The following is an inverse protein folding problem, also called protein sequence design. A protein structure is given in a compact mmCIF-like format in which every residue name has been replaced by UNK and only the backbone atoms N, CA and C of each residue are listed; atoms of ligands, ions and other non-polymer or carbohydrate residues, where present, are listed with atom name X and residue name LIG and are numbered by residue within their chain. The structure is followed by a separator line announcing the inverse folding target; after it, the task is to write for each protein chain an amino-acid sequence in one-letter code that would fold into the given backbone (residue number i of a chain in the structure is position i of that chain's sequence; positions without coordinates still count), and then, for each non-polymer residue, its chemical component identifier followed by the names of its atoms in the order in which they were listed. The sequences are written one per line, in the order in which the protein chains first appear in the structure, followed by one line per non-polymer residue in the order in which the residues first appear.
data_IF_587077679793
#
_entry.id   IF_587077679793
#
_cell.length_a   1.000
_cell.length_b   1.000
_cell.length_c   1.000
_cell.angle_alpha   90.00
_cell.angle_beta   90.00
_cell.angle_gamma   90.00
#
_symmetry.space_group_name_H-M   'P 1'
#
loop_
_entity.id
_entity.type
_entity.pdbx_description
1 polymer ?
#
# COMPACT_ATOMS: atom_id res chain seq x y z
N UNK A 1 13.01 -19.15 3.97
CA UNK A 1 12.59 -19.01 6.01
C UNK A 1 11.71 -18.29 6.43
N UNK A 2 10.63 -19.11 6.90
CA UNK A 2 9.23 -18.39 6.70
C UNK A 2 9.06 -17.17 7.82
N UNK A 3 8.55 -16.10 7.62
CA UNK A 3 8.53 -15.12 8.06
C UNK A 3 7.60 -15.26 9.17
N UNK A 4 6.47 -16.20 9.27
CA UNK A 4 5.22 -16.55 10.42
C UNK A 4 6.19 -17.36 11.54
N UNK A 5 7.60 -18.50 11.09
CA UNK A 5 8.34 -18.79 12.26
C UNK A 5 8.56 -17.78 12.98
N UNK A 6 9.26 -16.60 12.73
CA UNK A 6 10.12 -15.73 12.87
C UNK A 6 8.91 -14.50 14.37
N UNK A 7 8.09 -14.55 13.42
CA UNK A 7 6.64 -13.84 14.14
C UNK A 7 6.00 -15.02 15.16
N UNK A 8 6.19 -16.09 15.17
CA UNK A 8 5.74 -16.75 16.07
C UNK A 8 6.08 -17.12 17.62
N UNK A 9 8.29 -16.97 17.03
CA UNK A 9 8.99 -17.07 17.90
C UNK A 9 9.29 -15.63 18.97
N UNK A 10 9.03 -14.12 18.23
CA UNK A 10 8.99 -13.36 19.02
C UNK A 10 7.74 -13.03 19.59
N UNK A 11 6.48 -13.65 19.33
CA UNK A 11 5.20 -13.08 20.34
C UNK A 11 5.16 -14.80 21.25
N UNK A 12 5.95 -15.64 20.99
CA UNK A 12 6.13 -16.42 22.29
C UNK A 12 7.09 -16.16 23.37
N UNK A 13 8.25 -15.61 23.33
CA UNK A 13 9.39 -14.83 23.88
C UNK A 13 8.53 -13.68 24.45
N UNK A 14 7.68 -12.71 23.91
CA UNK A 14 7.48 -11.65 24.64
C UNK A 14 6.52 -11.83 25.98
N UNK A 15 5.71 -13.31 25.14
CA UNK A 15 4.17 -13.75 26.10
C UNK A 15 4.81 -14.25 27.23
N UNK A 16 6.20 -14.86 27.42
CA UNK A 16 6.92 -15.48 28.36
C UNK A 16 7.55 -14.18 29.52
N UNK A 17 8.09 -13.50 28.92
CA UNK A 17 8.61 -12.49 29.55
C UNK A 17 7.50 -11.37 30.43
N UNK A 18 6.53 -11.65 29.75
CA UNK A 18 5.30 -10.43 30.44
C UNK A 18 4.41 -10.94 32.02
N UNK A 19 4.54 -13.20 31.94
CA UNK A 19 4.00 -13.61 32.70
C UNK A 19 4.99 -13.82 33.66
N UNK A 20 6.52 -13.93 33.70
CA UNK A 20 7.28 -13.56 34.72
C UNK A 20 7.38 -12.51 35.49
N UNK A 21 7.26 -11.31 34.77
CA UNK A 21 7.04 -10.09 35.73
C UNK A 21 5.66 -9.70 36.24
N UNK A 22 4.23 -10.61 36.24
CA UNK A 22 3.60 -10.66 36.46
C UNK A 22 2.47 -11.69 37.09
N UNK A 23 3.60 -12.64 37.78
CA UNK A 23 2.86 -14.10 38.55
C UNK A 23 1.62 -14.64 38.15
N UNK A 24 1.49 -14.36 36.67
CA UNK A 24 -0.23 -14.83 36.81
C UNK A 24 0.43 -16.22 35.87
N UNK A 25 0.02 -17.24 36.18
CA UNK A 25 0.16 -18.52 35.01
C UNK A 25 -1.13 -18.32 33.84
N UNK A 26 0.05 -18.26 32.87
CA UNK A 26 -1.05 -17.98 31.19
C UNK A 26 -1.74 -19.64 31.18
N UNK A 27 -2.79 -19.76 30.63
CA UNK A 27 -2.93 -21.54 30.54
C UNK A 27 -3.04 -21.51 28.59
N UNK A 28 -2.00 -21.78 28.05
CA UNK A 28 -1.59 -21.56 26.94
C UNK A 28 -1.77 -23.69 26.82
N UNK A 29 -2.85 -23.85 25.64
CA UNK A 29 -3.12 -25.08 24.70
C UNK A 29 -2.25 -26.20 24.51
N UNK A 30 -0.73 -26.14 24.80
CA UNK A 30 0.16 -26.81 24.64
C UNK A 30 0.24 -27.74 25.72
N UNK A 31 0.47 -28.74 25.66
CA UNK A 31 1.36 -30.15 26.77
C UNK A 31 2.56 -29.60 26.76
N UNK A 32 3.07 -30.14 27.95
CA UNK A 32 4.27 -30.22 28.69
C UNK A 32 5.21 -30.61 27.30
N UNK A 33 4.61 -31.30 26.34
CA UNK A 33 5.37 -32.66 25.86
C UNK A 33 5.12 -31.66 24.23
N UNK A 34 4.57 -30.97 23.81
CA UNK A 34 4.48 -30.51 22.92
C UNK A 34 5.92 -29.14 22.68
N UNK A 35 5.52 -28.71 24.09
CA UNK A 35 6.82 -27.29 24.28
C UNK A 35 7.64 -28.37 24.40
N UNK A 36 8.38 -29.30 24.62
CA UNK A 36 9.30 -29.87 24.99
C UNK A 36 10.22 -30.21 23.54
N UNK A 37 9.18 -30.74 22.60
CA UNK A 37 9.55 -31.34 21.46
C UNK A 37 9.62 -29.96 20.52
N UNK A 38 8.85 -28.97 20.19
CA UNK A 38 9.90 -27.67 19.70
C UNK A 38 10.62 -26.74 20.42
N UNK A 39 10.92 -27.48 21.47
CA UNK A 39 12.61 -27.05 22.17
C UNK A 39 13.92 -27.27 21.29
N UNK A 40 13.39 -28.76 21.44
CA UNK A 40 14.54 -30.01 20.56
C UNK A 40 14.96 -29.28 18.94
N UNK A 41 13.58 -29.34 18.30
CA UNK A 41 13.71 -28.87 17.10
C UNK A 41 13.99 -27.72 16.69
N UNK A 42 14.31 -26.51 17.72
CA UNK A 42 14.83 -25.43 17.69
C UNK A 42 16.43 -25.14 18.20
N UNK A 43 16.45 -26.19 18.99
CA UNK A 43 18.31 -26.24 19.34
C UNK A 43 19.01 -26.89 17.79
N UNK A 44 18.22 -27.70 17.16
CA UNK A 44 18.52 -28.37 16.16
C UNK A 44 18.85 -27.41 15.36
N UNK A 45 17.47 -26.79 14.88
CA UNK A 45 18.19 -25.48 13.50
C UNK A 45 19.07 -24.44 14.05
N UNK A 46 19.18 -24.27 15.34
CA UNK A 46 20.29 -23.54 15.68
C UNK A 46 21.86 -24.06 15.40
N UNK A 47 21.85 -25.67 15.92
CA UNK A 47 23.18 -26.03 15.44
C UNK A 47 23.06 -25.99 13.77
N UNK A 48 22.63 -26.70 13.04
CA UNK A 48 22.61 -26.39 11.62
C UNK A 48 22.67 -24.99 10.66
N UNK A 49 22.32 -23.88 11.76
CA UNK A 49 22.71 -22.70 11.32
C UNK A 49 24.04 -22.00 11.40
N UNK A 50 25.02 -22.65 12.43
CA UNK A 50 26.11 -22.57 13.19
C UNK A 50 26.96 -23.52 12.07
N UNK A 51 26.70 -24.63 11.86
CA UNK A 51 27.31 -24.98 11.14
C UNK A 51 27.41 -24.55 9.58
N UNK A 52 26.25 -24.33 9.16
CA UNK A 52 26.73 -23.32 7.44
C UNK A 52 27.33 -21.73 7.45
N UNK A 53 27.54 -21.34 8.94
CA UNK A 53 27.80 -20.30 8.85
C UNK A 53 29.81 -20.65 9.56
N UNK A 54 29.51 -21.88 9.94
CA UNK A 54 31.56 -22.12 9.63
C UNK A 54 31.56 -22.55 8.66
N UNK A 55 31.25 -23.38 7.58
CA UNK A 55 31.46 -24.16 6.16
C UNK A 55 31.56 -22.81 5.34
N UNK A 56 30.99 -21.30 5.61
CA UNK A 56 31.30 -20.42 4.82
C UNK A 56 32.31 -19.55 5.40
N UNK A 57 33.01 -19.62 6.29
CA UNK A 57 34.44 -19.38 6.70
C UNK A 57 35.33 -19.87 6.59
N UNK A 58 35.41 -21.07 5.65
CA UNK A 58 36.34 -21.87 5.54
C UNK A 58 36.73 -22.32 4.44
N UNK A 59 35.81 -21.54 3.28
CA UNK A 59 35.92 -21.34 2.39
C UNK A 59 36.33 -19.66 1.53
N UNK A 60 37.76 -19.70 1.71
CA UNK A 60 38.38 -18.25 0.78
C UNK A 60 38.29 -18.84 -0.64
N UNK A 61 37.93 -17.79 -1.93
CA UNK A 61 38.07 -18.05 -2.87
C UNK A 61 39.40 -17.53 -3.79
N UNK A 62 39.60 -18.46 -4.21
CA UNK A 62 40.84 -18.55 -5.03
C UNK A 62 41.05 -17.08 -6.27
N UNK A 63 42.08 -16.41 -6.41
CA UNK A 63 42.46 -15.21 -6.66
C UNK A 63 42.03 -15.18 -8.77
N UNK A 64 40.99 -15.03 -8.94
CA UNK A 64 41.04 -14.89 -10.13
C UNK A 64 41.78 -13.46 -10.71
N UNK A 65 42.64 -13.85 -11.67
CA UNK A 65 43.05 -12.85 -12.12
C UNK A 65 42.11 -11.84 -13.32
N UNK A 66 42.04 -10.64 -13.04
CA UNK A 66 41.49 -9.74 -14.40
C UNK A 66 41.85 -8.88 -15.23
N UNK A 67 41.89 -9.09 -15.98
CA UNK A 67 42.55 -8.12 -17.38
C UNK A 67 41.53 -7.15 -18.04
N UNK A 68 42.02 -6.06 -18.01
CA UNK A 68 41.07 -5.07 -18.90
C UNK A 68 39.74 -4.23 -18.38
N UNK A 69 39.66 -3.00 -18.29
CA UNK A 69 39.01 -2.47 -18.76
C UNK A 69 37.17 -2.45 -18.55
N UNK A 70 37.13 -1.23 -17.16
CA UNK A 70 35.99 -0.51 -17.78
C UNK A 70 35.65 0.11 -15.90
N UNK A 71 35.94 1.68 -16.06
CA UNK A 71 36.04 1.68 -13.90
C UNK A 71 34.50 2.20 -13.96
N UNK A 72 34.10 1.52 -12.78
CA UNK A 72 32.95 1.88 -12.18
C UNK A 72 33.00 2.68 -11.20
N UNK A 73 32.75 4.09 -11.06
CA UNK A 73 32.29 5.14 -10.74
C UNK A 73 31.60 4.72 -8.94
N UNK A 74 32.61 4.95 -7.66
CA UNK A 74 32.79 4.51 -6.94
C UNK A 74 31.76 5.79 -6.15
N UNK A 75 31.35 5.33 -5.63
CA UNK A 75 29.52 6.50 -4.82
C UNK A 75 30.37 6.35 -3.21
N UNK A 76 31.65 7.13 -3.11
CA UNK A 76 32.04 7.80 -1.92
C UNK A 76 30.88 8.64 -1.43
N UNK A 77 30.49 8.20 -0.12
CA UNK A 77 29.29 9.40 0.54
C UNK A 77 30.43 10.14 1.22
N UNK A 78 31.00 11.32 0.58
CA UNK A 78 31.68 12.64 1.15
C UNK A 78 30.61 13.06 2.05
N UNK A 79 31.07 12.97 3.64
CA UNK A 79 30.34 14.07 4.20
C UNK A 79 30.73 15.30 4.51
N UNK A 80 30.90 16.56 3.86
CA UNK A 80 31.63 17.78 4.36
C UNK A 80 30.84 18.53 5.05
N UNK A 81 31.53 18.40 6.51
CA UNK A 81 31.08 19.01 7.59
C UNK A 81 31.23 20.52 7.89
N UNK A 82 30.29 21.16 6.73
CA UNK A 82 30.57 22.35 6.58
C UNK A 82 28.99 22.65 6.03
N UNK A 83 28.06 22.13 6.56
CA UNK A 83 26.45 22.57 6.45
C UNK A 83 25.48 23.58 4.83
N UNK A 84 26.29 22.84 3.63
CA UNK A 84 26.09 23.66 2.85
C UNK A 84 25.26 22.22 1.92
N UNK A 85 24.17 22.02 1.73
CA UNK A 85 23.42 21.05 1.05
C UNK A 85 23.86 20.70 -0.38
N UNK A 86 24.48 19.53 -0.18
CA UNK A 86 24.53 18.93 -1.43
C UNK A 86 23.58 18.59 -2.54
N UNK A 87 23.55 19.50 -3.21
CA UNK A 87 22.74 19.23 -4.32
C UNK A 87 22.97 17.83 -5.11
N UNK A 88 20.95 17.26 -4.90
CA UNK A 88 21.44 15.58 -5.23
C UNK A 88 21.92 15.60 -6.93
N UNK A 89 22.78 14.60 -6.66
CA UNK A 89 23.35 14.08 -8.01
C UNK A 89 22.70 13.35 -9.34
N UNK A 90 21.38 13.12 -8.76
CA UNK A 90 20.46 12.80 -9.95
C UNK A 90 19.85 13.83 -11.19
N UNK A 91 20.36 13.39 -12.34
CA UNK A 91 20.07 14.38 -13.30
C UNK A 91 18.34 14.52 -13.03
N UNK A 92 17.76 15.95 -13.20
CA UNK A 92 16.84 16.41 -12.64
C UNK A 92 16.04 15.38 -13.95
N UNK A 93 14.83 14.56 -13.38
CA UNK A 93 14.53 13.85 -14.11
C UNK A 93 13.24 14.38 -15.46
N UNK A 94 13.65 14.40 -16.89
CA UNK A 94 13.02 15.54 -17.94
C UNK A 94 11.95 15.90 -17.72
N UNK A 95 11.28 16.67 -17.50
CA UNK A 95 9.59 17.39 -17.25
C UNK A 95 9.37 17.05 -18.54
N UNK A 96 8.28 15.49 -18.67
CA UNK A 96 8.16 15.16 -20.13
C UNK A 96 7.04 16.16 -20.28
N UNK A 97 7.81 16.87 -21.49
CA UNK A 97 6.30 18.81 -21.72
C UNK A 97 4.55 17.63 -22.26
N UNK A 98 3.98 18.27 -21.82
CA UNK A 98 2.63 18.12 -23.06
C UNK A 98 1.72 16.91 -21.66
N UNK A 99 2.04 16.75 -20.20
CA UNK A 99 1.73 16.37 -19.22
C UNK A 99 1.55 17.11 -18.08
N UNK A 100 -0.13 16.69 -17.86
CA UNK A 100 -0.42 17.16 -16.15
C UNK A 100 -0.32 15.69 -15.36
N UNK A 101 0.06 16.35 -14.32
CA UNK A 101 0.77 15.50 -13.10
C UNK A 101 -0.09 15.71 -11.87
N UNK A 102 -0.35 14.80 -11.20
CA UNK A 102 -1.38 15.38 -9.60
C UNK A 102 -1.09 13.76 -9.18
N UNK A 103 -1.24 14.20 -7.75
CA UNK A 103 -1.29 13.18 -6.23
C UNK A 103 -2.16 13.33 -5.19
N UNK A 104 -1.53 12.24 -4.51
CA UNK A 104 -2.64 12.28 -3.10
C UNK A 104 -2.10 11.09 -2.49
N UNK A 105 -1.79 11.64 -1.34
CA UNK A 105 -1.29 10.55 -0.12
C UNK A 105 -2.19 10.19 0.64
N UNK A 106 -3.09 8.96 0.31
CA UNK A 106 -4.26 8.42 1.39
C UNK A 106 -3.67 8.57 2.93
N UNK A 107 -5.08 9.09 3.83
CA UNK A 107 -4.68 9.12 5.44
C UNK A 107 -6.10 8.22 5.47
N UNK A 108 -5.35 7.74 6.50
CA UNK A 108 -6.97 6.50 7.10
C UNK A 108 -7.65 7.49 8.05
N UNK A 109 -9.22 6.87 7.70
CA UNK A 109 -9.97 7.86 8.19
C UNK A 109 -10.28 7.42 9.63
N UNK A 110 -9.69 8.50 10.89
CA UNK A 110 -9.67 8.18 12.32
C UNK A 110 -10.90 8.52 12.79
N UNK A 111 -12.27 8.72 11.93
CA UNK A 111 -13.15 9.03 12.54
C UNK A 111 -14.31 7.15 12.41
N UNK A 112 -13.54 6.72 12.38
CA UNK A 112 -13.88 4.73 12.19
C UNK A 112 -13.71 4.47 13.60
N UNK A 113 -14.36 3.17 13.72
CA UNK A 113 -14.25 2.35 14.96
C UNK A 113 -12.91 1.69 15.11
N UNK A 114 -12.24 1.63 16.41
CA UNK A 114 -11.24 0.25 15.68
C UNK A 114 -10.75 -1.15 15.45
N UNK A 115 -12.25 -1.40 15.53
CA UNK A 115 -12.68 -2.61 14.42
C UNK A 115 -12.27 -2.63 13.24
N UNK A 116 -12.65 -1.15 12.14
CA UNK A 116 -12.88 -0.78 11.14
C UNK A 116 -11.61 0.17 10.82
N UNK A 117 -10.58 0.40 11.73
CA UNK A 117 -9.88 1.47 11.07
C UNK A 117 -8.88 0.55 10.65
N UNK A 118 -8.41 0.99 9.53
CA UNK A 118 -6.95 0.37 9.01
C UNK A 118 -6.03 1.71 9.26
N UNK A 119 -4.91 1.61 9.21
CA UNK A 119 -4.20 2.64 9.01
C UNK A 119 -3.35 2.79 7.65
N UNK A 120 -4.01 2.83 6.51
CA UNK A 120 -3.98 2.58 4.81
C UNK A 120 -3.40 3.85 4.61
N UNK A 121 -1.84 4.20 4.27
CA UNK A 121 -1.42 4.96 3.51
C UNK A 121 -0.37 4.31 2.63
N UNK A 122 0.36 5.57 1.44
CA UNK A 122 1.36 5.37 0.70
C UNK A 122 1.01 6.50 -0.42
N UNK A 123 1.13 6.44 -1.88
CA UNK A 123 1.14 7.46 -2.70
C UNK A 123 0.22 7.10 -3.85
N UNK A 124 -0.83 7.64 -4.15
CA UNK A 124 -1.58 7.42 -5.58
C UNK A 124 -0.79 8.89 -6.72
N UNK A 125 -0.31 7.88 -7.65
CA UNK A 125 0.46 8.95 -8.69
C UNK A 125 -0.20 8.98 -9.86
N UNK A 126 -0.20 10.09 -10.57
CA UNK A 126 -1.53 9.95 -11.88
C UNK A 126 -0.60 11.16 -12.97
N UNK A 127 -0.69 10.48 -14.17
CA UNK A 127 -0.31 11.02 -15.00
C UNK A 127 -1.33 11.22 -16.77
N UNK A 128 -1.68 12.65 -17.29
CA UNK A 128 -2.81 12.66 -18.12
C UNK A 128 -1.66 13.64 -19.33
N UNK A 129 -2.37 13.17 -20.04
CA UNK A 129 -1.44 14.14 -21.19
C UNK A 129 -3.05 15.27 -21.36
N UNK A 130 -1.81 16.41 -21.20
CA UNK A 130 -2.76 18.31 -21.59
C UNK A 130 -3.78 18.17 -22.16
N UNK A 131 -3.34 17.60 -23.47
CA UNK A 131 -4.25 17.61 -24.47
C UNK A 131 -5.91 16.76 -24.20
N UNK A 132 -5.71 16.02 -23.60
CA UNK A 132 -6.36 14.87 -22.87
C UNK A 132 -6.41 13.35 -23.14
N UNK A 133 -7.04 12.41 -23.20
CA UNK A 133 -6.57 11.08 -23.26
C UNK A 133 -6.98 10.09 -22.23
N UNK A 134 -6.53 9.20 -21.91
CA UNK A 134 -7.07 8.22 -20.91
C UNK A 134 -6.01 8.68 -19.61
N UNK A 135 -6.49 8.34 -18.41
CA UNK A 135 -5.95 8.85 -17.15
C UNK A 135 -5.01 7.36 -17.26
N UNK A 136 -4.03 7.80 -16.37
CA UNK A 136 -3.05 6.50 -16.30
C UNK A 136 -2.57 6.83 -14.25
N UNK A 137 -3.36 6.15 -13.23
CA UNK A 137 -3.07 5.90 -11.66
C UNK A 137 -2.40 4.69 -11.22
N UNK A 138 -1.11 5.06 -10.93
CA UNK A 138 -0.37 4.55 -10.41
C UNK A 138 -0.35 4.29 -8.89
N UNK A 139 -0.43 3.31 -8.18
CA UNK A 139 -1.16 3.33 -6.88
C UNK A 139 0.10 2.31 -5.92
N UNK A 140 0.67 3.09 -4.99
CA UNK A 140 1.39 1.99 -3.61
C UNK A 140 1.01 2.54 -2.57
N UNK A 141 0.29 1.69 -1.86
CA UNK A 141 -0.55 1.70 -0.94
C UNK A 141 -0.62 0.62 0.16
N UNK A 142 -0.44 0.81 1.17
CA UNK A 142 -0.32 -0.37 2.64
C UNK A 142 -1.01 -0.21 3.79
N UNK A 143 -0.75 -1.29 4.73
CA UNK A 143 -1.73 -0.76 6.07
C UNK A 143 -2.72 -1.48 5.40
N UNK A 144 -3.25 -2.30 5.41
CA UNK A 144 -4.45 -3.24 4.70
C UNK A 144 -4.52 -4.08 5.84
N UNK A 145 -5.46 -4.69 6.61
CA UNK A 145 -5.80 -5.60 7.99
C UNK A 145 -6.49 -6.71 7.23
N UNK A 146 -7.60 -6.08 5.94
CA UNK A 146 -8.32 -7.33 5.66
C UNK A 146 -7.70 -8.86 5.18
N UNK A 147 -8.50 -9.98 5.06
CA UNK A 147 -8.31 -11.01 4.71
C UNK A 147 -7.62 -11.17 3.22
N UNK A 148 -7.06 -12.22 2.61
CA UNK A 148 -5.86 -12.15 1.62
C UNK A 148 -7.17 -12.40 0.40
N UNK A 149 -7.42 -11.97 -0.24
CA UNK A 149 -8.28 -12.23 -1.48
C UNK A 149 -9.70 -11.27 -1.21
N UNK A 150 -9.42 -9.84 -0.02
CA UNK A 150 -10.56 -9.12 -0.28
C UNK A 150 -10.50 -8.11 -0.96
N UNK A 151 -11.56 -7.24 -1.90
CA UNK A 151 -11.53 -6.46 -2.77
C UNK A 151 -12.18 -5.48 -1.97
N UNK A 152 -11.60 -4.43 -2.33
CA UNK A 152 -11.63 -2.77 -1.80
C UNK A 152 -12.20 -1.93 -2.85
N UNK A 153 -13.36 -1.28 -2.80
CA UNK A 153 -14.04 0.13 -3.89
C UNK A 153 -12.83 0.62 -3.38
N UNK A 154 -12.70 1.62 -5.09
CA UNK A 154 -11.85 2.77 -5.15
C UNK A 154 -12.19 3.61 -5.99
N UNK A 155 -12.44 4.53 -5.25
CA UNK A 155 -13.55 6.09 -6.22
C UNK A 155 -13.24 7.42 -5.39
N UNK A 156 -13.40 8.29 -6.75
CA UNK A 156 -13.37 9.74 -6.93
C UNK A 156 -14.79 9.85 -6.18
N UNK A 157 -14.59 10.62 -4.77
CA UNK A 157 -15.50 11.27 -4.64
C UNK A 157 -15.62 13.13 -4.75
N UNK A 158 -16.73 13.86 -4.66
CA UNK A 158 -16.89 14.74 -5.15
C UNK A 158 -16.34 16.05 -4.55
N UNK A 159 -16.27 15.56 -3.31
CA UNK A 159 -15.00 16.62 -2.81
C UNK A 159 -13.68 16.79 -1.98
N UNK A 160 -12.80 17.37 -2.21
CA UNK A 160 -11.56 17.29 -1.92
C UNK A 160 -11.72 17.96 0.11
N UNK A 161 -12.66 17.42 0.43
CA UNK A 161 -13.85 18.24 1.82
C UNK A 161 -13.00 17.25 3.09
N UNK A 162 -11.89 17.05 3.68
CA UNK A 162 -11.55 16.23 4.45
C UNK A 162 -11.71 16.80 6.33
N UNK A 163 -12.37 17.80 6.80
CA UNK A 163 -13.04 18.45 7.79
C UNK A 163 -13.58 17.42 8.90
N UNK A 164 -14.47 16.60 8.12
CA UNK A 164 -15.01 15.24 8.98
C UNK A 164 -14.68 13.64 8.44
N UNK A 165 -13.12 13.85 8.20
CA UNK A 165 -12.15 12.64 7.66
C UNK A 165 -13.02 12.82 6.27
N UNK A 166 -13.27 11.22 6.04
CA UNK A 166 -13.60 10.93 4.48
C UNK A 166 -15.27 11.10 4.44
N UNK A 167 -15.47 11.79 5.59
CA UNK A 167 -17.34 11.45 5.83
C UNK A 167 -17.73 12.53 4.87
N UNK A 168 -16.50 13.55 4.54
CA UNK A 168 -16.84 15.19 4.31
C UNK A 168 -17.15 15.15 2.30
N UNK A 169 -16.09 13.60 2.07
CA UNK A 169 -16.15 14.04 0.63
C UNK A 169 -16.69 13.71 -0.26
N UNK A 170 -18.03 13.95 0.36
CA UNK A 170 -19.54 13.78 -0.36
C UNK A 170 -20.01 11.99 -0.71
N UNK A 171 -20.83 12.08 -1.67
CA UNK A 171 -20.95 10.65 -3.27
C UNK A 171 -19.93 10.61 -3.79
N UNK A 172 -20.29 9.77 -4.66
CA UNK A 172 -19.07 9.26 -5.72
C UNK A 172 -18.98 10.37 -6.88
N UNK A 173 -17.80 11.00 -7.46
CA UNK A 173 -18.26 12.30 -8.52
C UNK A 173 -18.80 11.81 -9.54
N UNK A 174 -20.29 12.61 -9.52
CA UNK A 174 -20.81 11.99 -11.15
C UNK A 174 -21.82 13.43 -11.32
N UNK A 175 -20.81 14.16 -12.38
CA UNK A 175 -21.14 15.12 -12.84
C UNK A 175 -22.37 15.35 -13.91
N UNK A 176 -22.49 13.60 -14.84
CA UNK A 176 -23.35 13.29 -15.46
C UNK A 176 -24.90 12.51 -15.09
N UNK A 177 -24.70 12.81 -13.80
CA UNK A 177 -26.53 12.04 -13.45
C UNK A 177 -26.74 10.47 -13.95
N UNK A 178 -25.47 9.66 -13.96
CA UNK A 178 -25.65 7.93 -14.08
C UNK A 178 -25.76 7.88 -12.91
N UNK A 179 -25.96 6.18 -13.12
CA UNK A 179 -26.21 4.92 -11.88
C UNK A 179 -24.09 4.78 -12.02
N UNK A 180 -24.26 4.23 -10.96
CA UNK A 180 -23.02 3.39 -10.33
C UNK A 180 -22.40 2.07 -11.26
N UNK A 181 -21.39 2.09 -11.46
CA UNK A 181 -20.74 1.17 -12.40
C UNK A 181 -19.42 0.59 -12.62
N UNK A 182 -19.29 -0.45 -12.63
CA UNK A 182 -17.87 -0.90 -13.07
C UNK A 182 -17.18 0.04 -14.01
N UNK A 183 -15.78 -0.23 -14.10
CA UNK A 183 -14.88 0.73 -15.00
C UNK A 183 -14.68 0.71 -16.34
N UNK A 184 -15.29 -0.85 -16.88
CA UNK A 184 -15.49 -0.44 -18.17
C UNK A 184 -17.16 -0.66 -18.39
N UNK A 185 -17.71 -0.18 -17.59
CA UNK A 185 -19.12 0.30 -18.25
C UNK A 185 -19.63 1.20 -18.74
N UNK A 186 -20.63 1.75 -19.74
CA UNK A 186 -21.33 2.23 -20.28
C UNK A 186 -21.75 2.99 -19.21
N UNK A 187 -22.17 2.70 -18.50
CA UNK A 187 -23.53 3.60 -17.82
C UNK A 187 -22.67 3.48 -16.26
N UNK A 188 -21.98 4.98 -15.43
CA UNK A 188 -21.16 4.61 -14.24
C UNK A 188 -20.62 5.66 -14.16
N UNK A 189 -20.84 6.15 -12.96
CA UNK A 189 -19.80 7.65 -12.61
C UNK A 189 -18.75 8.14 -13.50
N UNK A 190 -18.53 9.23 -13.11
CA UNK A 190 -17.07 9.68 -13.36
C UNK A 190 -15.72 9.52 -12.69
N UNK A 191 -16.23 8.81 -11.50
CA UNK A 191 -15.40 8.59 -9.92
C UNK A 191 -15.09 6.82 -9.92
N UNK A 192 -16.11 6.09 -10.66
CA UNK A 192 -16.04 4.36 -10.57
C UNK A 192 -14.98 3.88 -10.98
N UNK A 193 -14.03 3.55 -9.98
CA UNK A 193 -12.67 2.94 -10.76
C UNK A 193 -12.83 1.73 -10.41
N UNK A 194 -13.63 1.12 -9.64
CA UNK A 194 -13.72 -0.36 -9.90
C UNK A 194 -12.64 -1.24 -7.98
N UNK A 195 -12.13 -1.80 -8.39
CA UNK A 195 -11.63 -2.68 -6.59
C UNK A 195 -10.32 -2.43 -6.97
N UNK A 196 -9.65 -2.47 -5.88
CA UNK A 196 -8.22 -2.55 -5.38
C UNK A 196 -7.89 -3.80 -4.52
N UNK A 197 -6.81 -4.71 -5.31
CA UNK A 197 -6.76 -5.95 -4.21
C UNK A 197 -5.35 -6.07 -3.51
N UNK A 198 -5.62 -6.10 -2.09
CA UNK A 198 -3.94 -6.01 -1.01
C UNK A 198 -3.69 -7.11 -1.53
N UNK A 199 -2.32 -7.20 -1.57
CA UNK A 199 -1.97 -8.91 -1.19
C UNK A 199 -1.52 -9.64 0.34
N UNK A 200 -0.49 -10.73 0.10
CA UNK A 200 -0.70 -10.79 1.86
C UNK A 200 -0.07 -10.07 2.59
N UNK A 201 0.88 -9.24 2.30
CA UNK A 201 1.71 -8.12 2.93
C UNK A 201 0.34 -6.83 3.75
N UNK A 202 -0.55 -7.04 2.82
CA UNK A 202 -1.55 -6.02 3.00
C UNK A 202 -1.27 -4.67 2.14
N UNK A 203 -0.86 -4.98 0.85
CA UNK A 203 0.30 -4.02 0.28
C UNK A 203 -0.49 -3.92 -1.39
N UNK A 204 -1.20 -3.07 -1.75
CA UNK A 204 -1.71 -2.24 -3.23
C UNK A 204 -0.68 -1.81 -3.56
N UNK A 205 -0.12 -2.30 -5.09
CA UNK A 205 0.93 -2.20 -5.68
C UNK A 205 0.53 -2.20 -7.27
N UNK A 206 -0.44 -1.86 -7.89
CA UNK A 206 -0.82 -1.71 -9.07
C UNK A 206 -1.06 -0.61 -10.06
N UNK A 207 -1.29 -0.27 -11.27
CA UNK A 207 -1.66 0.62 -12.05
C UNK A 207 -3.03 0.25 -12.64
N UNK A 208 -3.78 1.53 -12.52
CA UNK A 208 -5.16 1.89 -13.51
C UNK A 208 -5.32 2.54 -14.67
N UNK A 209 -5.47 2.12 -15.52
CA UNK A 209 -5.91 2.71 -16.85
C UNK A 209 -7.50 3.23 -16.65
N UNK A 210 -8.11 4.37 -17.20
CA UNK A 210 -9.26 4.72 -17.06
C UNK A 210 -9.82 5.92 -18.20
N UNK A 211 -10.63 5.64 -18.49
CA UNK A 211 -10.86 6.87 -20.14
C UNK A 211 -11.67 7.74 -19.74
N UNK A 212 -12.74 7.91 -18.45
CA UNK A 212 -13.29 8.40 -17.90
C UNK A 212 -12.78 9.69 -17.12
N UNK A 213 -12.54 9.38 -15.81
CA UNK A 213 -12.05 10.09 -15.08
C UNK A 213 -10.39 10.88 -15.49
N UNK A 214 -10.20 11.84 -15.57
CA UNK A 214 -9.48 13.34 -16.20
C UNK A 214 -9.05 14.16 -15.35
N UNK A 215 -7.51 14.28 -15.11
CA UNK A 215 -6.87 15.63 -14.76
C UNK A 215 -7.30 17.30 -15.45
N UNK A 216 -7.83 17.02 -16.36
CA UNK A 216 -7.90 18.10 -17.62
C UNK A 216 -9.60 18.64 -17.82
N UNK A 217 -9.59 19.78 -18.34
CA UNK A 217 -11.29 19.74 -18.34
C UNK A 217 -12.46 20.33 -17.43
N UNK A 218 -13.28 20.48 -17.61
CA UNK A 218 -14.45 21.07 -17.20
C UNK A 218 -14.49 19.93 -15.49
N UNK A 219 -14.89 18.88 -16.45
CA UNK A 219 -15.22 17.65 -15.36
C UNK A 219 -13.71 16.98 -14.46
N UNK A 220 -12.62 17.71 -14.38
CA UNK A 220 -11.27 17.21 -14.19
C UNK A 220 -11.62 16.94 -12.24
N UNK A 221 -11.02 15.98 -12.40
CA UNK A 221 -10.91 15.20 -10.96
C UNK A 221 -9.75 16.22 -9.74
N UNK A 222 -8.88 17.00 -10.39
CA UNK A 222 -7.84 18.08 -9.33
C UNK A 222 -9.21 18.74 -8.21
N UNK A 223 -8.64 18.30 -7.12
CA UNK A 223 -9.04 19.11 -5.65
C UNK A 223 -10.47 18.31 -5.27
N UNK A 224 -10.67 16.98 -6.10
CA UNK A 224 -11.50 15.92 -5.56
C UNK A 224 -10.95 15.52 -4.28
N UNK A 225 -11.65 14.19 -4.09
CA UNK A 225 -10.99 13.34 -2.75
C UNK A 225 -11.01 11.62 -3.69
N UNK A 226 -9.73 10.90 -3.60
CA UNK A 226 -10.15 9.40 -3.56
C UNK A 226 -10.53 9.03 -2.34
N UNK A 227 -11.57 8.21 -2.81
CA UNK A 227 -11.69 7.15 -1.31
C UNK A 227 -11.27 5.62 -1.55
N UNK A 228 -10.92 5.10 -0.83
CA UNK A 228 -11.20 3.18 -0.59
C UNK A 228 -11.73 3.16 0.78
N UNK A 229 -12.51 1.97 -0.09
CA UNK A 229 -14.11 1.54 1.00
C UNK A 229 -13.22 0.06 1.50
N UNK A 230 -14.20 -0.45 2.36
CA UNK A 230 -14.21 -1.19 3.72
C UNK A 230 -14.18 -2.41 2.65
N UNK A 231 -15.07 -3.04 1.70
CA UNK A 231 -15.81 -3.89 1.28
C UNK A 231 -15.54 -3.41 -0.65
N UNK A 232 -16.01 -4.75 -0.75
CA UNK A 232 -15.83 -5.08 -2.37
C UNK A 232 -17.16 -4.45 -2.94
N UNK A 233 -16.48 -3.37 -4.21
CA UNK A 233 -17.39 -2.91 -4.54
C UNK A 233 -18.31 -3.73 -5.66
N UNK A 234 -19.41 -3.85 -5.76
CA UNK A 234 -20.40 -4.97 -6.66
C UNK A 234 -20.29 -4.41 -7.97
N UNK A 235 -19.97 -3.38 -8.37
CA UNK A 235 -20.41 -3.10 -9.94
C UNK A 235 -21.43 -2.53 -9.99
N UNK A 236 -22.64 -2.19 -9.36
CA UNK A 236 -23.94 -1.87 -9.68
C UNK A 236 -24.71 -2.79 -9.99
N UNK A 237 -23.59 -4.24 -9.90
CA UNK A 237 -23.95 -5.78 -10.12
C UNK A 237 -25.10 -6.54 -9.31
N UNK A 238 -24.66 -6.17 -7.79
CA UNK A 238 -25.06 -7.04 -6.25
C UNK A 238 -26.05 -7.21 -6.00
N UNK A 239 -27.40 -6.18 -6.81
CA UNK A 239 -28.79 -6.53 -6.33
C UNK A 239 -29.27 -5.53 -5.15
N UNK A 240 -28.24 -5.25 -4.04
CA UNK A 240 -28.57 -4.34 -2.95
C UNK A 240 -29.10 -3.16 -3.32
N UNK A 241 -29.73 -1.98 -2.38
CA UNK A 241 -30.67 -1.50 -2.61
C UNK A 241 -29.31 0.07 -2.69
N UNK A 242 -28.35 0.21 -2.46
CA UNK A 242 -27.53 0.73 -2.82
C UNK A 242 -26.25 0.41 -3.65
N UNK A 243 -26.33 -0.42 -4.61
CA UNK A 243 -26.01 -0.87 -5.64
C UNK A 243 -25.86 0.03 -6.47
N UNK A 244 -26.47 0.65 -7.15
CA UNK A 244 -26.72 1.76 -8.23
C UNK A 244 -26.26 3.10 -7.62
N UNK A 245 -25.70 2.93 -6.09
CA UNK A 245 -25.04 4.16 -5.90
C UNK A 245 -23.78 4.09 -5.34
N UNK A 246 -23.32 3.44 -5.00
CA UNK A 246 -22.42 3.21 -4.08
C UNK A 246 -21.48 1.54 -4.46
N UNK A 247 -22.01 1.10 -4.83
CA UNK A 247 -21.34 -0.20 -5.41
C UNK A 247 -21.09 -1.57 -4.07
N UNK A 248 -22.22 -0.94 -3.32
CA UNK A 248 -22.17 -1.78 -2.00
C UNK A 248 -21.32 -1.69 -1.46
N UNK A 249 -19.96 -1.06 -1.53
CA UNK A 249 -18.77 -1.25 -1.01
C UNK A 249 -18.20 -0.77 0.29
N UNK A 250 -19.27 -0.02 1.13
CA UNK A 250 -19.65 -0.39 2.64
C UNK A 250 -18.17 1.45 2.94
N UNK A 251 -18.43 1.04 4.41
CA UNK A 251 -17.55 2.29 5.25
C UNK A 251 -16.42 2.78 4.11
N UNK A 252 -15.46 3.86 4.92
CA UNK A 252 -14.75 5.18 3.93
C UNK A 252 -13.37 4.75 4.55
N UNK A 253 -12.57 3.38 4.57
CA UNK A 253 -11.13 3.27 5.10
C UNK A 253 -10.21 4.30 5.04
N UNK A 254 -9.75 5.23 4.11
CA UNK A 254 -9.08 6.58 4.11
C UNK A 254 -8.91 7.27 2.50
N UNK A 255 -9.01 8.11 2.82
CA UNK A 255 -8.95 9.00 1.19
C UNK A 255 -7.60 10.46 1.57
N UNK A 256 -7.67 10.80 0.37
CA UNK A 256 -6.84 11.97 0.88
C UNK A 256 -7.83 13.05 -1.02
N UNK A 257 -7.04 13.98 -1.23
CA UNK A 257 -7.62 15.35 -1.97
C UNK A 257 -6.43 15.01 -2.80
N UNK A 258 -6.90 14.67 -3.82
CA UNK A 258 -6.07 15.00 -5.26
C UNK A 258 -5.40 16.85 -5.89
N UNK A 259 -4.23 16.52 -5.57
CA UNK A 259 -3.49 17.79 -5.45
C UNK A 259 -2.81 17.39 -7.07
N UNK A 260 -2.55 18.54 -7.52
CA UNK A 260 -1.24 19.10 -8.83
C UNK A 260 -0.16 19.03 -8.11
N UNK A 261 0.91 18.01 -8.80
CA UNK A 261 2.28 17.51 -8.27
C UNK A 261 3.18 18.27 -9.72
N UNK A 262 4.42 18.16 -9.42
CA UNK A 262 5.40 18.09 -10.17
C UNK A 262 5.69 16.64 -10.96
N UNK A 263 6.23 16.29 -11.61
CA UNK A 263 6.65 14.48 -12.34
C UNK A 263 7.70 14.16 -10.75
#
# INVERSE_FOLDING_TARGET
MDYLLVLAFLSITFAQTIAELNGVACSCPWSAEQFNQLQQEVQSLREDVNNLQADLSSNEPEEVQETNEIQPSTVGLVFRLDGEQVADPRPPEDKIEGFVYAKCKPMPNSALSEELFQPITGEINMKQNASGGPLYIDMFMYGFRSPLGSLHGFHVHTYGDLSDGCQSTGGHYNPFNKNHGGPKAEERHVGDLGNVEPNAAGVVNTKIEDDLASLVGEHSIIGRAFVIHAGEDDLGLGGFPDSLTTGHAGARLACCVIGIAEQ
#
